data_IF_238809864154
#
_entry.id   IF_238809864154
#
_cell.length_a   1.000
_cell.length_b   1.000
_cell.length_c   1.000
_cell.angle_alpha   90.00
_cell.angle_beta   90.00
_cell.angle_gamma   90.00
#
_symmetry.space_group_name_H-M   'P 1'
#
loop_
_entity.id
_entity.type
_entity.pdbx_description
1 polymer ?
#
# COMPACT_ATOMS: atom_id res chain seq x y z
N UNK A 1 12.30 -7.66 -9.81
CA UNK A 1 11.92 -9.14 -8.59
C UNK A 1 10.51 -8.52 -8.44
N UNK A 2 9.43 -9.43 -8.08
CA UNK A 2 8.42 -9.00 -7.85
C UNK A 2 8.12 -8.88 -6.04
N UNK A 3 8.01 -8.09 -5.80
CA UNK A 3 8.05 -7.36 -4.48
C UNK A 3 6.21 -8.51 -3.98
N UNK A 4 5.83 -9.36 -3.08
CA UNK A 4 5.06 -10.10 -3.46
C UNK A 4 4.15 -9.28 -2.06
N UNK A 5 4.62 -8.67 -1.37
CA UNK A 5 4.15 -7.53 -0.50
C UNK A 5 2.96 -6.81 -0.98
N UNK A 6 3.13 -6.38 -1.82
CA UNK A 6 2.35 -5.25 -2.53
C UNK A 6 1.19 -5.36 -4.15
N UNK A 7 0.38 -4.90 -3.75
CA UNK A 7 -0.73 -4.91 -4.72
C UNK A 7 -0.81 -4.22 -5.43
N UNK A 8 -0.49 -3.72 -6.61
CA UNK A 8 -0.20 -2.45 -7.10
C UNK A 8 -2.05 -3.05 -8.63
N UNK A 9 -2.56 -1.32 -8.31
CA UNK A 9 -3.76 -1.22 -9.58
C UNK A 9 -3.52 -0.10 -10.45
N UNK A 10 -3.64 -0.48 -11.25
CA UNK A 10 -3.46 0.88 -12.91
C UNK A 10 -5.08 0.87 -13.35
N UNK A 11 -5.66 1.23 -13.00
CA UNK A 11 -6.99 1.60 -14.42
C UNK A 11 -6.52 3.02 -15.30
N UNK A 12 -7.10 3.29 -16.39
CA UNK A 12 -7.02 4.05 -17.21
C UNK A 12 -8.55 4.16 -18.01
N UNK A 13 -8.37 5.52 -18.10
CA UNK A 13 -9.86 6.03 -18.83
C UNK A 13 -10.23 7.05 -19.68
N UNK A 14 -10.66 7.42 -20.68
CA UNK A 14 -10.79 8.32 -21.37
C UNK A 14 -12.71 8.84 -21.46
N UNK A 15 -12.41 9.73 -20.93
CA UNK A 15 -13.93 10.57 -20.64
C UNK A 15 -14.72 11.12 -21.94
N UNK A 16 -15.95 11.59 -21.71
CA UNK A 16 -16.34 11.70 -23.37
C UNK A 16 -16.31 13.35 -23.65
N UNK A 17 -15.78 14.11 -22.81
CA UNK A 17 -15.41 15.13 -23.42
C UNK A 17 -13.66 15.13 -24.02
N UNK A 18 -13.08 14.05 -24.14
CA UNK A 18 -11.68 13.64 -24.40
C UNK A 18 -10.80 13.55 -23.72
N UNK A 19 -10.68 13.86 -22.15
CA UNK A 19 -10.02 13.80 -21.08
C UNK A 19 -9.61 12.58 -20.83
N UNK A 20 -7.90 12.32 -20.66
CA UNK A 20 -7.60 11.29 -20.47
C UNK A 20 -6.93 10.99 -18.88
N UNK A 21 -7.63 10.05 -18.14
CA UNK A 21 -7.87 10.18 -16.53
C UNK A 21 -6.93 8.75 -15.94
N UNK A 22 -6.08 8.36 -15.22
CA UNK A 22 -5.61 7.28 -14.55
C UNK A 22 -5.86 7.66 -13.47
N UNK A 23 -5.85 5.99 -12.21
CA UNK A 23 -5.61 6.25 -11.26
C UNK A 23 -5.28 4.77 -10.76
N UNK A 24 -3.79 4.96 -10.07
CA UNK A 24 -2.92 4.20 -9.58
C UNK A 24 -2.22 4.13 -8.68
N UNK A 25 -2.82 2.45 -7.46
CA UNK A 25 -2.68 2.49 -6.54
C UNK A 25 -1.42 1.44 -5.92
N UNK A 26 -1.49 1.32 -4.79
CA UNK A 26 -0.74 0.16 -4.04
C UNK A 26 -0.73 0.08 -2.94
N UNK A 27 -1.01 -1.23 -2.31
CA UNK A 27 -2.05 -1.26 -1.30
C UNK A 27 -0.96 -2.74 -1.15
N UNK A 28 -0.81 -2.55 0.54
CA UNK A 28 0.26 -3.80 0.97
C UNK A 28 -0.75 -4.86 0.82
N UNK A 29 -0.43 -6.10 0.54
CA UNK A 29 -1.03 -7.34 0.33
C UNK A 29 -1.10 -7.93 1.77
N UNK A 30 -2.37 -8.18 2.69
CA UNK A 30 -2.12 -8.52 4.52
C UNK A 30 -2.87 -10.54 3.13
N UNK A 31 -1.67 -11.12 3.43
CA UNK A 31 -1.98 -12.04 2.92
C UNK A 31 -2.15 -12.78 4.71
N UNK A 32 -3.31 -14.01 4.79
CA UNK A 32 -3.42 -14.67 5.55
C UNK A 32 -2.17 -15.73 5.63
N UNK A 33 -1.71 -15.43 6.80
CA UNK A 33 -0.38 -16.83 6.86
C UNK A 33 -1.06 -17.88 6.56
N UNK A 34 -0.46 -18.78 5.71
CA UNK A 34 -0.90 -20.06 5.70
C UNK A 34 -0.53 -20.83 6.81
N UNK A 35 -1.23 -21.42 7.96
CA UNK A 35 -1.30 -22.21 8.85
C UNK A 35 -0.28 -23.22 8.33
N UNK A 36 1.07 -22.84 8.49
CA UNK A 36 2.02 -24.09 8.75
C UNK A 36 3.46 -23.88 9.12
N UNK A 37 4.16 -23.84 10.64
CA UNK A 37 5.02 -24.19 10.75
C UNK A 37 4.81 -24.42 12.09
N UNK A 38 4.78 -25.82 12.51
CA UNK A 38 5.77 -26.72 13.28
C UNK A 38 6.06 -26.16 14.61
N UNK A 39 4.80 -27.19 15.53
CA UNK A 39 5.39 -27.38 16.34
C UNK A 39 6.90 -27.89 17.07
N UNK A 40 7.89 -27.00 17.96
CA UNK A 40 8.14 -28.26 18.90
C UNK A 40 9.27 -27.21 19.89
N UNK A 41 10.37 -27.70 20.56
CA UNK A 41 9.24 -28.40 21.95
C UNK A 41 9.55 -27.88 23.01
N UNK A 42 8.92 -28.31 24.28
CA UNK A 42 8.83 -28.83 25.59
C UNK A 42 10.22 -27.89 26.53
N UNK A 43 10.01 -27.19 27.20
CA UNK A 43 10.72 -27.19 28.62
C UNK A 43 9.40 -27.68 29.45
N UNK A 44 9.68 -28.63 30.16
CA UNK A 44 9.34 -29.20 31.56
C UNK A 44 9.20 -28.44 32.50
N UNK A 45 8.44 -27.91 33.03
CA UNK A 45 8.63 -27.25 34.60
C UNK A 45 7.70 -26.79 35.46
N UNK A 46 7.25 -28.38 36.28
CA UNK A 46 6.67 -28.72 37.57
C UNK A 46 6.03 -27.62 38.33
N UNK A 47 4.82 -27.95 38.49
CA UNK A 47 4.07 -27.73 39.91
C UNK A 47 4.24 -26.16 40.66
N UNK A 48 2.82 -25.72 40.86
CA UNK A 48 2.36 -25.58 42.29
C UNK A 48 1.21 -24.53 42.37
N UNK A 49 -0.41 -24.95 43.14
CA UNK A 49 -0.91 -24.23 43.15
C UNK A 49 -0.63 -22.95 44.37
N UNK A 50 -1.06 -21.39 44.41
CA UNK A 50 -0.99 -20.88 45.30
C UNK A 50 -2.35 -19.92 45.60
N UNK A 51 -3.42 -19.91 45.65
CA UNK A 51 -4.00 -18.01 46.07
C UNK A 51 -3.17 -17.42 46.99
N UNK A 52 -3.37 -15.94 46.43
CA UNK A 52 -2.43 -14.86 47.27
C UNK A 52 -3.03 -13.70 46.61
N UNK A 53 -3.76 -12.91 47.37
CA UNK A 53 -4.06 -11.16 47.78
C UNK A 53 -2.76 -10.59 47.49
N UNK A 54 -2.30 -10.10 46.94
CA UNK A 54 -1.58 -8.89 47.49
C UNK A 54 -1.41 -7.72 46.60
N UNK A 55 -1.61 -6.44 47.15
CA UNK A 55 -1.23 -5.01 46.82
C UNK A 55 0.44 -5.08 46.53
N UNK A 56 0.33 -3.62 46.12
CA UNK A 56 1.48 -2.50 45.91
C UNK A 56 2.81 -2.90 44.89
N UNK A 57 2.79 -2.28 43.52
CA UNK A 57 4.26 -2.18 43.14
C UNK A 57 4.10 -1.53 41.74
N UNK A 58 4.64 -0.15 42.34
CA UNK A 58 5.06 0.76 41.52
C UNK A 58 5.69 0.32 40.09
N UNK A 59 5.59 0.78 39.08
CA UNK A 59 5.93 0.05 37.37
C UNK A 59 5.86 1.52 36.42
N UNK A 60 6.70 1.87 35.95
CA UNK A 60 6.84 3.22 35.09
C UNK A 60 6.31 2.49 33.66
N UNK A 61 5.36 4.04 33.28
CA UNK A 61 4.22 4.16 32.26
C UNK A 61 5.45 4.78 31.47
N UNK A 62 6.77 4.63 31.01
CA UNK A 62 7.27 4.97 30.06
C UNK A 62 7.69 4.04 28.87
N UNK A 63 6.48 3.68 28.25
CA UNK A 63 6.69 2.53 26.97
C UNK A 63 5.83 3.37 25.92
N UNK A 64 5.33 4.23 25.69
CA UNK A 64 4.17 4.79 24.84
C UNK A 64 4.91 5.70 23.68
N UNK A 65 6.37 5.54 23.55
CA UNK A 65 7.05 6.17 22.55
C UNK A 65 7.82 5.58 21.23
N UNK A 66 7.07 4.11 21.07
CA UNK A 66 7.57 3.49 19.78
C UNK A 66 6.93 2.99 18.63
N UNK A 67 5.03 3.43 18.76
CA UNK A 67 4.34 2.72 18.43
C UNK A 67 4.00 4.16 17.01
N UNK A 68 4.55 4.95 16.99
CA UNK A 68 4.38 5.87 16.38
C UNK A 68 5.39 5.67 14.86
N UNK A 69 7.14 5.83 15.96
CA UNK A 69 7.91 5.77 14.87
C UNK A 69 7.81 4.94 14.26
N UNK A 70 7.52 3.68 14.20
CA UNK A 70 7.58 2.39 12.99
C UNK A 70 6.61 2.62 12.00
N UNK A 71 5.35 3.54 12.28
CA UNK A 71 4.07 3.91 11.27
C UNK A 71 4.48 4.76 10.19
N UNK A 72 5.16 5.34 10.90
CA UNK A 72 5.38 6.80 10.16
C UNK A 72 6.27 6.27 8.97
N UNK A 73 7.35 5.44 9.62
CA UNK A 73 8.60 4.93 8.66
C UNK A 73 8.13 3.81 7.60
N UNK A 74 7.36 2.94 7.90
CA UNK A 74 5.97 2.13 7.15
C UNK A 74 5.60 3.03 5.85
N UNK A 75 4.94 4.21 6.46
CA UNK A 75 4.64 4.56 5.08
C UNK A 75 5.21 5.51 4.00
N UNK A 76 6.55 5.68 4.54
CA UNK A 76 7.39 6.63 4.03
C UNK A 76 8.07 5.73 2.89
N UNK A 77 8.70 4.19 3.38
CA UNK A 77 8.82 3.36 2.28
C UNK A 77 7.89 3.10 1.34
N UNK A 78 6.49 3.03 1.77
CA UNK A 78 5.69 2.88 1.01
C UNK A 78 5.51 4.11 -0.20
N UNK A 79 5.09 5.17 0.36
CA UNK A 79 5.15 6.44 -0.43
C UNK A 79 6.74 6.28 -1.29
N UNK A 80 7.83 6.16 -1.04
CA UNK A 80 8.66 6.12 -1.86
C UNK A 80 8.38 4.64 -2.92
N UNK A 81 8.13 3.71 -2.87
CA UNK A 81 8.05 2.55 -3.38
C UNK A 81 6.90 3.41 -4.65
N UNK A 82 5.72 3.77 -4.42
CA UNK A 82 4.77 4.55 -4.77
C UNK A 82 5.22 5.46 -6.13
N UNK A 83 6.37 6.19 -5.51
CA UNK A 83 6.63 7.21 -6.64
C UNK A 83 7.51 6.88 -7.44
N UNK A 84 8.40 5.46 -7.25
CA UNK A 84 9.23 4.84 -8.00
C UNK A 84 8.64 4.37 -9.28
N UNK A 85 7.84 3.41 -8.75
CA UNK A 85 6.81 2.37 -9.54
C UNK A 85 5.87 3.44 -10.45
N UNK A 86 4.86 4.76 -10.24
CA UNK A 86 4.15 5.52 -10.98
C UNK A 86 5.66 6.49 -11.89
N UNK A 87 6.55 6.57 -11.71
CA UNK A 87 7.56 6.98 -12.84
C UNK A 87 8.28 5.96 -13.47
N UNK A 88 8.11 4.57 -13.53
CA UNK A 88 7.95 3.55 -13.96
C UNK A 88 7.40 2.97 -15.11
N UNK A 89 6.16 3.20 -14.87
CA UNK A 89 5.33 2.78 -15.66
C UNK A 89 4.98 3.24 -17.22
N UNK A 90 5.81 2.42 -17.88
CA UNK A 90 5.35 2.74 -19.43
C UNK A 90 4.37 3.12 -19.99
N UNK A 91 3.37 2.09 -19.28
CA UNK A 91 1.61 2.59 -19.80
C UNK A 91 1.62 4.04 -19.64
N UNK A 92 2.10 4.43 -18.41
CA UNK A 92 1.24 6.25 -17.92
C UNK A 92 2.37 7.12 -19.23
N UNK A 93 3.76 6.66 -19.64
CA UNK A 93 4.50 7.59 -20.44
C UNK A 93 3.62 7.56 -21.89
N UNK A 94 2.64 6.76 -22.39
CA UNK A 94 2.51 6.23 -23.39
C UNK A 94 1.09 6.80 -23.66
N UNK A 95 0.24 6.55 -22.22
CA UNK A 95 -1.17 7.28 -22.18
C UNK A 95 -1.03 8.75 -21.95
N UNK A 96 -0.04 9.45 -20.98
CA UNK A 96 -0.16 10.54 -20.58
C UNK A 96 1.57 11.31 -21.30
N UNK A 97 1.24 11.69 -22.23
CA UNK A 97 2.42 12.41 -23.29
C UNK A 97 3.17 13.51 -22.92
N UNK A 98 2.45 13.97 -22.43
CA UNK A 98 3.20 15.62 -21.75
C UNK A 98 2.88 15.44 -20.53
N UNK A 99 3.09 14.47 -20.14
CA UNK A 99 2.53 14.44 -18.00
C UNK A 99 0.86 15.03 -17.89
N UNK A 100 0.86 14.60 -16.59
CA UNK A 100 -1.03 14.82 -15.84
C UNK A 100 0.00 15.80 -14.60
N UNK A 101 -1.39 16.23 -14.45
CA UNK A 101 -2.20 17.13 -12.96
C UNK A 101 -2.84 16.22 -11.92
N UNK A 102 -2.38 16.53 -10.84
CA UNK A 102 -3.16 15.23 -9.61
C UNK A 102 -4.23 16.00 -9.71
N UNK A 103 -5.35 15.20 -9.56
CA UNK A 103 -6.46 15.29 -9.30
C UNK A 103 -6.58 14.76 -7.53
N UNK A 104 -6.43 13.63 -7.09
CA UNK A 104 -6.72 13.43 -5.87
C UNK A 104 -5.35 12.36 -5.34
N UNK A 105 -4.60 12.42 -4.75
CA UNK A 105 -3.80 12.20 -4.00
C UNK A 105 -4.29 11.38 -1.84
N UNK A 106 -4.62 9.60 -2.01
CA UNK A 106 -4.62 9.30 -0.83
C UNK A 106 -3.60 8.68 -0.39
N UNK A 107 -2.71 8.97 0.77
CA UNK A 107 -1.75 7.75 1.68
C UNK A 107 -2.33 7.57 2.50
N UNK A 108 -2.30 6.14 3.31
CA UNK A 108 -1.90 5.90 4.59
C UNK A 108 -1.05 4.85 4.57
N UNK A 109 -0.98 3.81 5.77
CA UNK A 109 -0.30 2.85 6.26
C UNK A 109 -0.52 1.78 5.42
N UNK A 110 -1.40 1.50 4.79
CA UNK A 110 -1.63 0.34 4.15
C UNK A 110 -1.96 0.47 2.18
N UNK A 111 -2.38 1.88 1.99
CA UNK A 111 -2.18 2.00 0.24
C UNK A 111 -1.73 3.38 0.20
N UNK A 112 -1.31 3.85 -0.76
CA UNK A 112 -0.63 4.68 -1.36
C UNK A 112 -1.99 4.87 -2.69
N UNK A 113 -2.44 5.73 -3.31
CA UNK A 113 -3.38 5.92 -4.60
C UNK A 113 -3.48 7.79 -5.20
N UNK A 114 -3.06 7.75 -6.76
CA UNK A 114 -2.86 8.75 -7.07
C UNK A 114 -4.29 8.53 -8.28
N UNK A 115 -4.97 9.58 -8.50
CA UNK A 115 -6.12 9.72 -9.89
C UNK A 115 -5.07 10.92 -10.09
N UNK A 116 -5.23 10.96 -11.72
CA UNK A 116 -4.62 11.87 -12.00
C UNK A 116 -4.97 12.28 -13.57
N UNK A 117 -5.29 13.28 -14.11
CA UNK A 117 -5.69 13.55 -15.99
C UNK A 117 -4.28 13.78 -16.24
N UNK A 118 -4.61 13.49 -17.54
CA UNK A 118 -3.15 13.80 -18.99
C UNK A 118 -3.52 15.29 -19.14
N UNK A 119 -2.18 16.14 -19.34
CA UNK A 119 -2.64 17.23 -19.78
C UNK A 119 -3.22 17.68 -21.42
N UNK A 120 -2.78 16.20 -21.45
CA UNK A 120 -3.12 16.41 -23.35
C UNK A 120 -4.53 15.81 -23.78
N UNK A 121 -5.65 16.05 -25.04
CA UNK A 121 -6.94 14.83 -24.59
C UNK A 121 -5.89 13.87 -25.44
N UNK A 122 -7.10 12.57 -25.60
CA UNK A 122 -7.04 11.65 -26.34
C UNK A 122 -7.16 11.73 -27.86
N UNK A 123 -5.80 11.40 -28.38
CA UNK A 123 -6.41 11.32 -29.95
C UNK A 123 -7.27 9.98 -30.14
N UNK A 124 -7.56 9.61 -31.75
CA UNK A 124 -8.21 8.79 -32.20
C UNK A 124 -7.56 7.29 -31.86
N UNK A 125 -5.73 7.33 -32.22
CA UNK A 125 -5.29 6.14 -31.24
C UNK A 125 -5.01 5.67 -30.16
N UNK A 126 -5.65 6.84 -29.18
CA UNK A 126 -5.47 6.57 -27.86
C UNK A 126 -6.93 5.51 -27.17
N UNK A 127 -8.45 6.06 -28.25
CA UNK A 127 -9.54 5.19 -28.24
C UNK A 127 -9.46 3.73 -28.95
N UNK A 128 -8.42 3.66 -30.04
CA UNK A 128 -8.12 2.32 -30.04
C UNK A 128 -7.12 1.32 -29.31
N UNK A 129 -6.64 2.06 -28.59
CA UNK A 129 -5.68 1.37 -27.89
C UNK A 129 -6.10 1.29 -26.03
N UNK A 130 -6.38 1.98 -25.63
CA UNK A 130 -7.30 2.15 -24.45
C UNK A 130 -8.94 2.19 -23.63
N UNK A 131 -9.81 2.22 -24.67
CA UNK A 131 -11.15 1.79 -24.77
C UNK A 131 -11.42 0.67 -25.46
N UNK A 132 -10.77 -0.02 -25.48
CA UNK A 132 -11.44 -1.58 -25.97
C UNK A 132 -11.62 -2.37 -24.89
N UNK A 133 -13.22 -2.11 -24.64
CA UNK A 133 -14.14 -2.62 -23.22
C UNK A 133 -13.57 -4.16 -23.20
N UNK A 134 -13.19 -4.85 -22.15
CA UNK A 134 -13.21 -6.58 -22.23
C UNK A 134 -14.74 -6.43 -21.57
#
# INVERSE_FOLDING_TARGET
MKNNRYKESLETKILPDGSKVFNFSIAVQNKPLDEQDEIMPEHVGKQKKAKGQGKKGTGQAENNKSLNKKNNERNQVLEEYFQQRVSSLNILKMFCREGYFTLEKYSDSREVQLKAECKESASVEDYNKFTKVK
#
